data_IF_908530100846
#
_entry.id   IF_908530100846
#
_cell.length_a   1.000
_cell.length_b   1.000
_cell.length_c   1.000
_cell.angle_alpha   90.00
_cell.angle_beta   90.00
_cell.angle_gamma   90.00
#
_symmetry.space_group_name_H-M   'P 1'
#
loop_
_entity.id
_entity.type
_entity.pdbx_description
1 polymer ?
#
# COMPACT_ATOMS: atom_id res chain seq x y z
N UNK A 1 -2.25 3.74 1.10
CA UNK A 1 -2.28 2.64 -0.02
C UNK A 1 -1.97 1.82 0.72
N UNK A 2 -2.62 0.68 1.54
CA UNK A 2 -1.90 -0.57 1.49
C UNK A 2 -2.09 -1.64 0.57
N UNK A 3 -1.16 -2.51 0.20
CA UNK A 3 -1.20 -3.30 -0.72
C UNK A 3 -0.75 -4.41 -0.41
N UNK A 4 -0.96 -5.92 -0.81
CA UNK A 4 -0.62 -7.17 -0.51
C UNK A 4 -0.95 -8.13 -1.12
N UNK A 5 0.23 -8.58 -2.07
CA UNK A 5 -0.60 -9.82 -3.21
C UNK A 5 0.50 -10.84 -3.45
N UNK A 6 0.61 -11.65 -3.64
CA UNK A 6 1.25 -13.04 -4.15
C UNK A 6 1.88 -12.99 -5.69
N UNK A 7 3.18 -12.80 -5.66
CA UNK A 7 3.84 -12.93 -7.48
C UNK A 7 4.52 -14.75 -7.16
N UNK A 8 3.68 -15.27 -7.78
CA UNK A 8 4.69 -16.60 -7.77
C UNK A 8 4.61 -17.70 -6.20
N UNK A 9 5.45 -17.69 -6.30
CA UNK A 9 5.81 -18.30 -4.59
C UNK A 9 6.08 -16.87 -3.50
N UNK A 10 6.41 -15.50 -4.10
CA UNK A 10 6.68 -14.69 -3.49
C UNK A 10 5.49 -13.91 -2.81
N UNK A 11 5.67 -13.16 -2.12
CA UNK A 11 4.87 -11.50 -1.61
C UNK A 11 5.40 -10.62 -1.40
N UNK A 12 4.12 -9.53 -2.20
CA UNK A 12 4.79 -8.27 -2.24
C UNK A 12 3.91 -7.49 -1.07
N UNK A 13 4.08 -6.70 -0.19
CA UNK A 13 3.48 -6.41 0.55
C UNK A 13 4.09 -4.63 1.01
N UNK A 14 3.50 -3.46 0.70
CA UNK A 14 3.58 -2.31 1.33
C UNK A 14 2.50 -1.14 1.34
N UNK A 15 3.02 -0.61 1.92
CA UNK A 15 2.31 0.85 2.53
C UNK A 15 2.85 2.29 1.71
N UNK A 16 2.06 3.08 0.43
CA UNK A 16 2.63 4.50 0.55
C UNK A 16 1.60 4.95 -0.31
N UNK A 17 1.58 6.25 -0.36
CA UNK A 17 0.70 6.95 -0.74
C UNK A 17 0.36 6.38 -2.43
N UNK A 18 -0.78 6.34 -3.08
CA UNK A 18 -1.03 6.22 -4.41
C UNK A 18 -1.97 7.11 -5.08
N UNK A 19 -1.85 7.35 -6.39
CA UNK A 19 -2.83 8.22 -7.12
C UNK A 19 -3.76 7.06 -7.39
N UNK A 20 -5.26 7.52 -7.05
CA UNK A 20 -6.69 6.95 -7.18
C UNK A 20 -7.33 7.30 -8.27
N UNK A 21 -7.65 6.98 -9.15
CA UNK A 21 -8.72 7.77 -10.33
C UNK A 21 -10.32 7.40 -10.08
N UNK A 22 -10.59 8.71 -10.45
CA UNK A 22 -12.11 8.99 -9.66
C UNK A 22 -13.55 7.85 -10.37
N UNK A 23 -12.94 6.68 -10.89
CA UNK A 23 -13.85 5.62 -11.18
C UNK A 23 -13.27 4.77 -10.34
N UNK A 24 -12.31 4.61 -9.45
CA UNK A 24 -11.82 3.34 -8.67
C UNK A 24 -12.78 3.28 -7.49
N UNK A 25 -13.14 2.13 -6.74
CA UNK A 25 -14.02 1.58 -5.71
C UNK A 25 -13.57 2.60 -4.85
N UNK A 26 -12.49 2.86 -4.61
CA UNK A 26 -11.69 3.38 -2.88
C UNK A 26 -12.15 4.99 -3.06
N UNK A 27 -11.93 5.61 -4.57
CA UNK A 27 -12.05 7.12 -4.49
C UNK A 27 -12.91 7.92 -3.77
N UNK A 28 -13.93 7.18 -3.03
CA UNK A 28 -15.07 8.20 -2.34
C UNK A 28 -15.27 7.56 -0.92
N UNK A 29 -13.70 6.80 -0.61
CA UNK A 29 -13.65 6.45 1.09
C UNK A 29 -13.02 7.86 1.55
N UNK A 30 -13.65 8.36 2.48
CA UNK A 30 -12.80 9.43 3.15
C UNK A 30 -13.22 9.40 4.71
N UNK A 31 -13.04 10.71 5.45
CA UNK A 31 -12.53 10.43 6.70
C UNK A 31 -12.54 9.22 7.01
N UNK A 32 -13.33 8.45 8.40
CA UNK A 32 -12.64 7.75 9.40
C UNK A 32 -13.36 5.68 8.56
N UNK A 33 -13.91 6.14 7.30
CA UNK A 33 -14.22 4.76 6.69
C UNK A 33 -12.91 4.53 6.22
N UNK A 34 -12.79 3.13 5.98
CA UNK A 34 -11.38 2.08 5.74
C UNK A 34 -12.59 1.62 4.22
N UNK A 35 -11.72 1.05 3.39
CA UNK A 35 -12.26 -0.27 2.59
C UNK A 35 -11.25 -1.10 2.51
N UNK A 36 -11.42 -2.61 2.34
CA UNK A 36 -10.18 -3.30 1.90
C UNK A 36 -10.92 -4.15 0.92
N UNK A 37 -10.36 -4.29 -0.09
CA UNK A 37 -10.44 -4.87 -1.32
C UNK A 37 -9.90 -6.61 -1.64
N UNK A 38 -10.52 -7.59 -1.42
CA UNK A 38 -9.70 -9.38 -1.18
C UNK A 38 -9.96 -9.61 -2.70
N UNK A 39 -8.78 -9.99 -3.23
CA UNK A 39 -8.83 -10.92 -4.74
C UNK A 39 -8.92 -12.27 -4.14
N UNK A 40 -9.94 -12.80 -4.75
CA UNK A 40 -9.59 -14.57 -4.38
C UNK A 40 -9.52 -15.35 -6.13
N UNK A 41 -8.82 -16.47 -6.19
CA UNK A 41 -8.47 -17.08 -7.18
C UNK A 41 -10.20 -17.20 -7.78
N UNK A 42 -11.14 -17.87 -7.00
CA UNK A 42 -12.59 -18.14 -7.51
C UNK A 42 -13.15 -17.38 -6.98
N UNK A 43 -13.22 -16.62 -6.33
CA UNK A 43 -13.91 -15.87 -5.61
C UNK A 43 -14.54 -13.93 -5.63
N UNK A 44 -13.84 -13.69 -7.43
CA UNK A 44 -13.81 -12.65 -7.97
C UNK A 44 -13.13 -11.39 -6.82
N UNK A 45 -13.36 -10.73 -7.11
CA UNK A 45 -12.97 -9.15 -6.08
C UNK A 45 -14.08 -8.85 -4.81
N UNK A 46 -14.01 -9.21 -4.18
CA UNK A 46 -15.00 -8.31 -2.99
C UNK A 46 -14.56 -6.98 -1.98
N UNK A 47 -15.25 -6.35 -2.27
CA UNK A 47 -14.57 -4.89 -1.35
C UNK A 47 -15.55 -4.38 -0.19
N UNK A 48 -15.33 -4.61 1.09
CA UNK A 48 -15.67 -4.47 2.31
C UNK A 48 -15.51 -3.02 2.64
N UNK A 49 -16.48 -1.93 2.99
CA UNK A 49 -16.47 -0.85 3.15
C UNK A 49 -16.92 -0.29 4.69
N UNK A 50 -16.43 0.43 5.49
CA UNK A 50 -17.16 0.38 6.92
C UNK A 50 -16.39 1.40 8.18
N UNK A 51 -16.65 1.62 9.24
CA UNK A 51 -15.86 2.71 9.60
C UNK A 51 -14.83 2.13 10.59
N UNK A 52 -13.32 2.46 9.98
CA UNK A 52 -12.28 1.93 10.76
C UNK A 52 -11.68 2.18 12.12
N UNK A 53 -12.38 2.79 12.43
CA UNK A 53 -11.78 4.11 13.85
C UNK A 53 -13.27 4.18 14.63
N UNK A 54 -12.76 4.50 15.97
CA UNK A 54 -14.11 5.16 16.68
C UNK A 54 -14.71 4.32 17.78
N UNK A 55 -15.31 4.81 19.27
CA UNK A 55 -15.50 3.82 20.31
C UNK A 55 -16.61 2.83 19.76
N UNK A 56 -17.70 3.16 19.31
CA UNK A 56 -18.09 2.21 18.43
C UNK A 56 -18.38 1.07 18.01
N UNK A 57 -17.42 1.46 16.79
CA UNK A 57 -17.05 0.25 15.79
C UNK A 57 -15.97 -0.90 16.24
N UNK A 58 -15.17 -0.10 17.38
CA UNK A 58 -13.83 -0.79 17.84
C UNK A 58 -14.72 -1.83 18.99
N UNK A 59 -15.53 -1.06 19.65
CA UNK A 59 -16.39 -1.85 20.62
C UNK A 59 -17.31 -2.87 19.97
N UNK A 60 -17.36 -2.95 18.97
CA UNK A 60 -18.18 -3.49 18.42
C UNK A 60 -17.37 -4.84 17.63
N UNK A 61 -16.09 -4.71 17.45
CA UNK A 61 -15.27 -5.94 17.07
C UNK A 61 -15.01 -6.03 18.47
N UNK A 62 -14.72 -6.09 19.26
CA UNK A 62 -14.14 -6.54 20.55
C UNK A 62 -15.62 -7.32 21.45
N UNK A 63 -16.58 -6.88 21.11
CA UNK A 63 -17.75 -7.40 21.62
C UNK A 63 -18.20 -8.65 20.94
N UNK A 64 -18.10 -8.92 19.51
CA UNK A 64 -17.92 -10.18 18.68
C UNK A 64 -16.98 -11.32 19.14
N UNK A 65 -15.33 -10.60 19.31
CA UNK A 65 -14.62 -11.74 19.49
C UNK A 65 -14.68 -12.04 20.92
N UNK A 66 -15.54 -11.46 21.64
CA UNK A 66 -15.86 -11.92 23.20
C UNK A 66 -16.94 -13.11 23.05
N UNK A 67 -18.00 -12.56 22.34
CA UNK A 67 -19.27 -13.85 22.04
C UNK A 67 -18.52 -14.88 21.43
N UNK A 68 -17.91 -14.85 20.70
CA UNK A 68 -17.18 -15.94 19.83
C UNK A 68 -16.55 -16.70 20.97
N UNK A 69 -15.82 -15.97 21.94
CA UNK A 69 -15.20 -16.81 22.72
C UNK A 69 -16.05 -17.40 24.09
N UNK A 70 -17.29 -16.99 24.09
CA UNK A 70 -17.97 -16.93 25.29
C UNK A 70 -18.94 -18.38 24.48
N UNK A 71 -18.93 -18.67 23.41
CA UNK A 71 -19.43 -20.44 22.47
C UNK A 71 -18.49 -21.17 22.07
N UNK A 72 -17.05 -20.53 22.26
CA UNK A 72 -16.02 -21.78 22.33
C UNK A 72 -15.87 -21.75 20.85
N UNK A 73 -16.18 -20.66 20.00
CA UNK A 73 -15.77 -20.89 18.73
C UNK A 73 -14.22 -20.09 18.48
N UNK A 74 -13.76 -21.05 17.60
CA UNK A 74 -12.34 -20.86 17.19
C UNK A 74 -12.63 -20.45 15.95
N UNK A 75 -11.37 -19.47 15.67
CA UNK A 75 -11.22 -19.27 14.08
C UNK A 75 -10.14 -20.30 13.57
N UNK A 76 -10.19 -20.76 12.13
CA UNK A 76 -9.33 -21.50 11.26
C UNK A 76 -8.23 -20.70 11.09
N UNK A 77 -6.96 -20.70 11.56
CA UNK A 77 -5.61 -20.17 10.69
C UNK A 77 -4.99 -21.48 9.98
N UNK A 78 -5.74 -21.55 8.95
CA UNK A 78 -5.37 -22.61 7.89
C UNK A 78 -3.62 -22.60 7.69
N UNK A 79 -3.13 -21.27 7.45
CA UNK A 79 -1.73 -20.93 7.24
C UNK A 79 -0.97 -20.60 8.16
N UNK A 80 -1.21 -20.77 9.30
CA UNK A 80 -0.19 -19.87 10.52
C UNK A 80 0.73 -20.34 10.10
N UNK A 81 1.52 -21.84 9.89
CA UNK A 81 2.91 -21.94 9.94
C UNK A 81 3.37 -21.97 8.07
N UNK A 82 2.73 -21.40 7.41
CA UNK A 82 3.51 -21.26 6.04
C UNK A 82 4.45 -20.52 6.20
N UNK A 83 5.64 -20.10 5.64
CA UNK A 83 6.47 -19.69 5.38
C UNK A 83 6.16 -18.60 4.40
N UNK A 84 6.61 -17.50 4.29
CA UNK A 84 6.63 -15.91 3.17
C UNK A 84 7.32 -15.78 3.34
N UNK A 85 7.92 -15.65 1.86
CA UNK A 85 8.94 -15.25 1.20
C UNK A 85 8.65 -13.19 0.89
N UNK A 86 8.96 -13.11 1.42
CA UNK A 86 9.07 -11.68 0.77
C UNK A 86 9.82 -11.11 0.10
N UNK A 87 9.20 -10.11 -1.35
CA UNK A 87 9.94 -9.77 -2.77
C UNK A 87 9.92 -8.15 -2.45
N UNK A 88 11.21 -7.98 -1.53
CA UNK A 88 11.17 -6.47 -2.43
C UNK A 88 11.51 -5.79 -3.34
N UNK A 89 11.75 -7.00 -4.32
CA UNK A 89 12.44 -6.75 -6.05
C UNK A 89 11.32 -6.40 -6.60
N UNK A 90 10.21 -6.27 -6.51
CA UNK A 90 8.83 -5.89 -7.29
C UNK A 90 9.27 -4.77 -7.93
N UNK A 91 9.05 -4.29 -8.58
CA UNK A 91 9.06 -2.89 -9.46
C UNK A 91 7.51 -2.22 -9.53
N UNK A 92 7.59 -0.94 -9.52
CA UNK A 92 6.56 -0.36 -9.56
C UNK A 92 6.45 1.23 -10.45
N UNK A 93 5.73 1.47 -11.10
CA UNK A 93 5.86 2.80 -11.57
C UNK A 93 5.07 3.65 -10.02
N UNK A 94 5.89 4.81 -10.52
CA UNK A 94 6.48 5.72 -9.43
C UNK A 94 6.21 7.44 -9.91
N UNK A 95 5.38 8.32 -9.07
CA UNK A 95 5.57 9.82 -9.28
C UNK A 95 6.56 10.04 -8.09
N UNK A 96 7.86 10.26 -8.38
CA UNK A 96 8.62 11.51 -7.80
C UNK A 96 8.76 12.67 -8.19
N UNK A 97 8.29 13.58 -7.29
CA UNK A 97 8.88 15.32 -6.76
C UNK A 97 9.34 15.83 -6.07
N UNK A 98 10.32 16.47 -6.25
CA UNK A 98 11.61 16.59 -5.86
C UNK A 98 11.94 18.19 -6.25
N UNK A 99 12.50 18.87 -5.10
CA UNK A 99 13.34 20.15 -5.51
C UNK A 99 14.58 20.59 -5.68
N UNK A 100 15.23 19.83 -4.69
CA UNK A 100 16.66 19.92 -5.15
C UNK A 100 17.24 18.23 -5.52
N UNK A 101 18.15 18.73 -6.98
CA UNK A 101 18.55 17.54 -7.48
C UNK A 101 19.00 16.26 -6.76
N UNK A 102 19.63 17.21 -5.49
CA UNK A 102 20.65 15.52 -4.38
C UNK A 102 19.67 14.53 -4.08
N UNK A 103 17.88 15.05 -4.13
CA UNK A 103 17.20 14.19 -3.84
C UNK A 103 16.66 13.11 -4.56
N UNK A 104 17.49 12.58 -5.77
CA UNK A 104 17.78 11.71 -6.06
C UNK A 104 18.78 11.07 -6.06
N UNK A 105 19.93 11.38 -5.66
CA UNK A 105 20.79 10.57 -4.98
C UNK A 105 20.17 9.18 -4.62
N UNK A 106 20.80 7.94 -4.88
CA UNK A 106 20.57 6.82 -4.19
C UNK A 106 19.27 6.02 -5.10
N UNK A 107 18.30 6.89 -5.88
CA UNK A 107 17.23 6.30 -6.61
C UNK A 107 17.20 5.69 -7.85
N UNK A 108 17.31 4.68 -8.32
CA UNK A 108 17.51 3.81 -8.91
C UNK A 108 16.68 3.45 -9.82
N UNK A 109 16.15 4.34 -11.01
CA UNK A 109 14.75 3.93 -11.64
C UNK A 109 15.78 3.06 -12.90
N UNK A 110 14.75 2.27 -13.13
CA UNK A 110 15.15 1.15 -14.12
C UNK A 110 14.28 1.74 -15.65
N UNK A 111 13.35 2.30 -15.12
CA UNK A 111 12.58 2.82 -16.70
C UNK A 111 12.22 4.66 -16.42
N UNK A 112 12.56 5.49 -17.21
CA UNK A 112 12.09 6.45 -16.97
C UNK A 112 10.93 6.94 -18.12
N UNK A 113 9.47 7.05 -17.92
CA UNK A 113 8.70 7.45 -19.02
C UNK A 113 8.24 8.96 -19.03
N UNK A 114 8.80 10.03 -17.85
CA UNK A 114 8.70 11.27 -17.90
C UNK A 114 9.52 11.86 -17.03
N UNK A 115 10.19 12.95 -17.21
CA UNK A 115 11.07 13.56 -16.79
C UNK A 115 10.64 14.88 -16.72
N UNK A 116 10.56 15.77 -15.34
CA UNK A 116 10.06 17.17 -15.99
C UNK A 116 11.03 18.06 -15.30
N UNK A 117 11.76 18.96 -15.47
CA UNK A 117 12.56 20.35 -14.68
C UNK A 117 11.41 21.54 -14.81
N UNK A 118 11.39 21.72 -14.02
CA UNK A 118 10.69 22.81 -13.38
C UNK A 118 11.69 23.96 -12.99
N UNK A 119 11.45 25.40 -12.92
CA UNK A 119 12.05 26.39 -12.09
C UNK A 119 12.05 26.49 -10.67
N UNK A 120 11.13 26.07 -9.97
CA UNK A 120 10.75 25.83 -8.73
C UNK A 120 10.91 24.04 -8.43
N UNK A 121 10.01 23.63 -9.48
CA UNK A 121 9.29 21.92 -8.90
C UNK A 121 9.94 21.02 -10.05
N UNK A 122 10.51 20.19 -9.55
CA UNK A 122 10.53 18.97 -10.75
C UNK A 122 9.76 17.76 -10.57
N UNK A 123 9.64 16.70 -11.38
CA UNK A 123 9.66 15.75 -11.01
C UNK A 123 9.97 14.33 -12.24
N UNK A 124 9.91 13.26 -11.79
CA UNK A 124 10.31 11.87 -12.85
C UNK A 124 8.63 11.31 -12.36
N UNK A 125 7.96 10.68 -13.17
CA UNK A 125 7.41 9.45 -13.85
C UNK A 125 8.51 8.17 -14.35
N UNK A 126 8.95 7.19 -13.44
CA UNK A 126 9.48 5.90 -13.78
C UNK A 126 9.05 4.95 -13.02
N UNK A 127 9.65 3.92 -13.15
CA UNK A 127 10.21 2.25 -12.32
C UNK A 127 11.12 2.12 -11.44
N UNK A 128 10.49 2.44 -10.01
CA UNK A 128 11.73 1.82 -9.03
C UNK A 128 10.81 0.07 -8.14
N UNK A 129 12.25 -0.07 -7.72
CA UNK A 129 12.05 -1.62 -6.85
C UNK A 129 11.85 -1.12 -5.71
N UNK A 130 10.89 -1.76 -4.99
CA UNK A 130 10.68 -1.70 -3.72
C UNK A 130 11.76 -1.49 -2.67
N UNK A 131 12.71 -2.66 -2.78
CA UNK A 131 14.16 -2.63 -2.09
C UNK A 131 15.35 -1.29 -2.14
N UNK A 132 14.83 -0.79 -3.90
CA UNK A 132 15.61 0.71 -3.74
C UNK A 132 15.10 2.05 -2.84
N UNK A 133 13.54 1.80 -2.86
CA UNK A 133 12.67 2.77 -1.77
C UNK A 133 12.98 1.99 0.06
N UNK A 134 13.82 1.46 0.31
CA UNK A 134 13.72 0.46 1.53
C UNK A 134 15.33 1.25 1.62
N UNK A 135 16.41 0.65 0.82
CA UNK A 135 18.01 1.63 0.84
C UNK A 135 18.01 2.77 1.28
N UNK A 136 17.25 3.82 0.23
CA UNK A 136 17.04 4.93 0.48
C UNK A 136 16.37 6.18 1.49
N UNK A 137 15.89 5.31 1.90
CA UNK A 137 14.82 5.77 3.18
C UNK A 137 14.39 7.45 3.04
N UNK A 138 13.44 7.80 2.26
CA UNK A 138 12.85 8.52 2.21
C UNK A 138 12.30 9.68 3.03
N UNK A 139 11.95 9.33 3.58
CA UNK A 139 11.69 9.90 5.75
C UNK A 139 12.72 10.98 5.84
N UNK A 140 13.57 10.95 5.36
CA UNK A 140 14.72 11.81 5.86
C UNK A 140 14.68 13.09 4.92
N UNK A 141 14.22 13.58 3.76
CA UNK A 141 14.24 14.23 2.99
C UNK A 141 13.24 14.86 3.20
N UNK A 142 13.61 16.79 3.19
CA UNK A 142 12.32 17.10 2.81
C UNK A 142 11.98 17.71 1.63
N UNK A 143 10.63 18.17 1.60
CA UNK A 143 9.99 18.75 0.10
C UNK A 143 10.35 17.64 -1.07
N UNK A 144 10.16 16.10 -0.60
CA UNK A 144 10.19 15.45 -1.60
C UNK A 144 8.48 15.04 -1.74
N UNK A 145 7.87 14.02 -2.52
CA UNK A 145 6.65 13.36 -3.04
C UNK A 145 7.04 12.41 -3.61
N UNK A 146 6.76 10.83 -3.07
CA UNK A 146 6.14 10.11 -3.83
C UNK A 146 5.22 9.38 -3.28
N UNK A 147 4.15 8.93 -5.14
CA UNK A 147 3.41 8.17 -5.31
C UNK A 147 3.08 7.23 -6.14
N UNK A 148 2.58 6.21 -6.02
CA UNK A 148 2.39 5.00 -6.81
C UNK A 148 1.14 5.71 -7.60
N UNK A 149 1.30 4.58 -8.59
CA UNK A 149 -0.29 4.67 -9.73
C UNK A 149 -0.84 3.40 -9.06
#
# INVERSE_FOLDING_TARGET
MAKAYKVGAEFVAYVAPHFVESSHEFYNVNNEFNAVQVAAQFAEKQTFIGKGAGSHPTASAVLSDLVALRYNYQYEYKNIHQELIYNPKSTHKVYFRYSNPADLIGLNFLNISQHHKGSELSFIIGELSLENLIEVDLNEREGVFLAFF
#
